data_IF_601441206111
#
_entry.id   IF_601441206111
#
_cell.length_a   1.000
_cell.length_b   1.000
_cell.length_c   1.000
_cell.angle_alpha   90.00
_cell.angle_beta   90.00
_cell.angle_gamma   90.00
#
_symmetry.space_group_name_H-M   'P 1'
#
loop_
_entity.id
_entity.type
_entity.pdbx_description
1 polymer ?
#
# COMPACT_ATOMS: atom_id res chain seq x y z
N UNK A 1 -6.21 5.77 -1.27
CA UNK A 1 -5.71 5.43 -0.57
C UNK A 1 -6.06 6.06 1.08
N UNK A 2 -6.42 5.79 1.91
CA UNK A 2 -7.08 6.83 3.19
C UNK A 2 -6.55 5.78 4.58
N UNK A 3 -5.66 6.61 5.64
CA UNK A 3 -5.52 5.33 6.62
C UNK A 3 -7.22 5.50 7.95
N UNK A 4 -7.02 4.33 8.50
CA UNK A 4 -8.16 4.08 9.21
C UNK A 4 -8.21 4.76 11.03
N UNK A 5 -7.30 5.62 10.99
CA UNK A 5 -7.33 6.24 12.33
C UNK A 5 -7.52 7.76 12.67
N UNK A 6 -7.01 8.20 11.45
CA UNK A 6 -7.36 9.42 10.80
C UNK A 6 -7.76 9.81 9.34
N UNK A 7 -8.49 10.60 9.05
CA UNK A 7 -8.40 10.57 7.43
C UNK A 7 -7.54 11.13 6.78
N UNK A 8 -6.21 10.70 6.76
CA UNK A 8 -5.52 11.13 5.96
C UNK A 8 -5.11 10.57 4.71
N UNK A 9 -4.81 11.27 3.51
CA UNK A 9 -5.01 10.80 2.14
C UNK A 9 -3.73 10.28 1.98
N UNK A 10 -3.16 9.32 1.25
CA UNK A 10 -1.61 8.63 0.78
C UNK A 10 -1.78 8.65 -0.73
N UNK A 11 -0.39 9.64 -1.13
CA UNK A 11 -0.19 9.72 -2.59
C UNK A 11 0.71 8.43 -3.17
N UNK A 12 0.94 8.07 -3.16
CA UNK A 12 1.98 6.78 -3.68
C UNK A 12 2.99 7.41 -5.02
N UNK A 13 3.73 6.83 -4.88
CA UNK A 13 5.01 7.73 -5.94
C UNK A 13 5.82 6.34 -6.06
N UNK A 14 6.10 6.03 -7.57
CA UNK A 14 7.15 5.20 -8.11
C UNK A 14 8.29 5.62 -8.54
N UNK A 15 9.00 5.39 -7.94
CA UNK A 15 10.68 5.43 -8.77
C UNK A 15 11.23 4.42 -9.26
N UNK A 16 11.59 4.73 -10.54
CA UNK A 16 12.18 3.82 -11.54
C UNK A 16 13.86 4.09 -11.73
N UNK A 17 14.86 3.31 -11.14
CA UNK A 17 16.14 3.67 -11.45
C UNK A 17 16.70 2.44 -11.87
N UNK A 18 17.74 3.00 -12.56
CA UNK A 18 18.84 1.93 -13.30
C UNK A 18 19.72 1.34 -12.32
N UNK A 19 19.57 1.59 -11.10
CA UNK A 19 20.76 0.87 -10.15
C UNK A 19 20.41 1.25 -8.71
N UNK A 20 20.07 0.23 -7.88
CA UNK A 20 19.97 0.56 -6.52
C UNK A 20 21.08 1.13 -5.76
N UNK A 21 20.95 2.33 -5.50
CA UNK A 21 21.91 2.85 -4.50
C UNK A 21 22.44 2.49 -3.14
N UNK A 22 23.40 2.42 -2.71
CA UNK A 22 23.73 2.18 -1.43
C UNK A 22 22.81 2.82 -0.36
N UNK A 23 21.97 1.95 0.58
CA UNK A 23 21.65 2.00 0.98
C UNK A 23 21.75 2.23 2.74
N UNK A 24 21.45 2.92 3.33
CA UNK A 24 22.01 3.13 4.71
C UNK A 24 20.95 3.58 5.76
N UNK A 25 20.44 2.57 6.50
CA UNK A 25 19.26 2.68 7.40
C UNK A 25 19.63 3.70 8.69
N UNK A 26 18.84 4.94 8.72
CA UNK A 26 19.23 5.46 10.18
C UNK A 26 18.43 5.08 11.28
N UNK A 27 19.29 4.72 12.09
CA UNK A 27 18.85 3.96 13.06
C UNK A 27 17.86 4.13 14.15
N UNK A 28 18.25 5.43 14.08
CA UNK A 28 16.94 6.30 14.93
C UNK A 28 15.16 6.34 14.60
N UNK A 29 14.97 5.87 13.21
CA UNK A 29 13.91 5.60 12.62
C UNK A 29 13.67 4.85 11.77
N UNK A 30 14.47 3.49 11.42
CA UNK A 30 14.69 2.64 10.21
C UNK A 30 15.19 1.15 11.21
N UNK A 31 14.54 0.31 11.42
CA UNK A 31 15.21 -0.83 11.92
C UNK A 31 15.69 -1.46 10.88
N UNK A 32 15.24 -1.93 9.88
CA UNK A 32 15.61 -2.91 8.41
C UNK A 32 15.29 -2.39 7.23
N UNK A 33 15.77 -2.30 6.52
CA UNK A 33 15.97 -2.72 4.98
C UNK A 33 15.54 -3.65 4.20
N UNK A 34 14.26 -4.19 3.46
CA UNK A 34 13.60 -4.78 3.20
C UNK A 34 14.17 -4.81 1.68
N UNK A 35 14.83 -5.69 1.25
CA UNK A 35 14.89 -5.96 -0.52
C UNK A 35 14.31 -6.94 -0.95
N UNK A 36 13.26 -6.64 -1.66
CA UNK A 36 12.05 -7.82 -1.72
C UNK A 36 11.49 -8.03 -3.13
N UNK A 37 12.52 -8.97 -4.30
CA UNK A 37 11.71 -9.47 -5.31
C UNK A 37 10.23 -9.41 -5.35
N UNK A 38 9.96 -8.55 -6.85
CA UNK A 38 8.28 -8.98 -6.94
C UNK A 38 8.21 -10.18 -7.15
N UNK A 39 9.08 -11.03 -7.90
CA UNK A 39 8.36 -12.75 -7.46
C UNK A 39 8.49 -12.82 -6.49
N UNK A 40 9.14 -12.93 -5.43
CA UNK A 40 8.57 -13.32 -4.08
C UNK A 40 7.35 -13.03 -3.74
N UNK A 41 6.74 -11.75 -3.95
CA UNK A 41 5.25 -11.22 -3.50
C UNK A 41 4.72 -11.64 -4.11
N UNK A 42 4.73 -12.47 -5.59
CA UNK A 42 3.76 -13.08 -6.37
C UNK A 42 4.27 -14.75 -5.67
N UNK A 43 4.93 -15.07 -4.78
CA UNK A 43 5.28 -16.61 -4.31
C UNK A 43 3.35 -17.29 -3.89
N UNK A 44 3.22 -18.64 -3.88
CA UNK A 44 2.02 -18.82 -3.51
C UNK A 44 2.20 -19.18 -1.71
N UNK A 45 1.20 -18.53 -1.45
CA UNK A 45 1.33 -18.11 0.11
C UNK A 45 2.16 -17.06 0.87
N UNK A 46 2.45 -16.42 0.06
CA UNK A 46 2.85 -15.06 0.58
C UNK A 46 1.68 -13.88 0.69
N UNK A 47 0.67 -13.77 -0.16
CA UNK A 47 -0.40 -13.31 -0.37
C UNK A 47 -1.68 -13.66 0.65
N UNK A 48 -2.06 -13.04 1.56
CA UNK A 48 -3.49 -13.54 2.07
C UNK A 48 -4.49 -12.33 2.54
N UNK A 49 -5.75 -12.25 2.56
CA UNK A 49 -6.66 -11.54 2.82
C UNK A 49 -7.31 -11.97 4.19
N UNK A 50 -7.61 -10.96 4.95
CA UNK A 50 -8.66 -11.05 5.85
C UNK A 50 -9.74 -10.14 5.91
N UNK A 51 -11.06 -10.58 6.55
CA UNK A 51 -12.30 -9.32 6.46
C UNK A 51 -11.99 -9.00 7.93
N UNK A 52 -11.73 -7.91 8.48
CA UNK A 52 -12.01 -7.10 9.63
C UNK A 52 -12.50 -5.83 9.97
N UNK A 53 -13.53 -6.23 10.78
CA UNK A 53 -14.73 -5.19 11.31
C UNK A 53 -15.95 -6.11 11.75
N UNK A 54 -16.88 -4.95 11.93
CA UNK A 54 -18.06 -5.43 12.40
C UNK A 54 -18.88 -6.32 11.35
N UNK A 55 -20.31 -7.17 11.01
CA UNK A 55 -20.60 -7.93 10.28
C UNK A 55 -21.31 -6.89 9.41
N UNK A 56 -21.71 -5.82 9.31
CA UNK A 56 -22.33 -4.55 8.23
C UNK A 56 -21.04 -4.06 7.42
N UNK A 57 -20.44 -4.28 8.45
CA UNK A 57 -19.12 -2.98 6.97
C UNK A 57 -17.85 -4.08 7.42
N UNK A 58 -17.49 -5.03 6.92
CA UNK A 58 -16.31 -5.88 6.95
C UNK A 58 -15.02 -5.20 5.78
N UNK A 59 -13.90 -4.49 6.38
CA UNK A 59 -13.33 -4.18 5.36
C UNK A 59 -12.21 -4.95 4.96
N UNK A 60 -11.31 -5.42 3.65
CA UNK A 60 -10.63 -6.49 3.34
C UNK A 60 -9.05 -5.22 4.36
N UNK A 61 -8.32 -6.10 4.77
CA UNK A 61 -7.00 -6.17 5.18
C UNK A 61 -6.14 -7.09 4.47
N UNK A 62 -5.13 -6.54 3.92
CA UNK A 62 -3.89 -7.37 3.14
C UNK A 62 -2.86 -7.63 3.94
N UNK A 63 -1.84 -8.61 4.11
CA UNK A 63 -0.45 -9.41 4.15
C UNK A 63 0.03 -9.87 2.72
N UNK A 64 1.54 -9.43 2.72
CA UNK A 64 2.02 -10.10 3.07
C UNK A 64 3.20 -10.69 3.89
N UNK A 65 3.55 -12.27 4.04
CA UNK A 65 4.37 -12.91 4.81
C UNK A 65 5.51 -13.07 4.54
N UNK A 66 6.37 -12.06 4.20
CA UNK A 66 8.17 -12.63 3.84
C UNK A 66 8.47 -13.33 5.16
N UNK A 67 9.84 -13.63 4.71
CA UNK A 67 10.88 -14.74 5.78
C UNK A 67 10.46 -14.21 6.91
N UNK A 68 10.89 -13.38 7.68
CA UNK A 68 11.44 -12.50 8.72
C UNK A 68 10.04 -11.09 9.18
N UNK A 69 9.03 -11.26 8.14
CA UNK A 69 8.30 -10.30 7.80
C UNK A 69 7.23 -10.35 7.73
N UNK A 70 5.95 -9.38 8.69
CA UNK A 70 4.81 -9.31 7.51
C UNK A 70 4.45 -7.71 7.17
N UNK A 71 4.38 -7.86 6.06
CA UNK A 71 3.65 -6.00 5.66
C UNK A 71 2.24 -6.25 5.33
N UNK A 72 1.76 -5.25 5.90
CA UNK A 72 0.19 -5.61 6.21
C UNK A 72 -0.64 -3.91 6.25
N UNK A 73 -1.44 -3.94 6.30
CA UNK A 73 -2.52 -2.56 6.18
C UNK A 73 -2.50 -2.01 5.10
N UNK A 74 -2.18 -0.69 5.57
CA UNK A 74 -1.80 0.46 4.34
C UNK A 74 -0.97 -0.10 2.99
N UNK A 75 0.25 0.19 3.58
CA UNK A 75 1.38 -0.57 2.68
C UNK A 75 1.62 -2.07 1.68
N UNK A 76 0.55 -3.12 2.38
CA UNK A 76 0.17 -4.13 1.72
C UNK A 76 -0.62 -3.97 0.73
N UNK A 77 -1.94 -2.59 0.54
CA UNK A 77 -2.72 -2.33 -0.34
C UNK A 77 -2.19 -1.43 -1.02
N UNK A 78 -0.92 -0.69 -1.04
CA UNK A 78 -0.58 0.34 -2.13
C UNK A 78 0.11 -1.36 -2.85
N UNK A 79 1.03 -2.00 -2.30
CA UNK A 79 1.80 -2.99 -2.83
C UNK A 79 1.11 -3.98 -4.07
N UNK A 80 -0.29 -4.55 -3.00
CA UNK A 80 -1.17 -4.82 -4.38
C UNK A 80 -1.88 -3.68 -5.39
N UNK A 81 -2.01 -2.72 -5.09
CA UNK A 81 -2.15 -1.66 -6.19
C UNK A 81 -1.03 -1.39 -7.31
N UNK A 82 0.01 -1.48 -6.31
CA UNK A 82 1.29 -1.63 -7.98
C UNK A 82 1.44 -2.47 -8.66
N UNK A 83 1.51 -3.95 -8.17
CA UNK A 83 1.79 -5.30 -8.79
C UNK A 83 0.75 -5.30 -9.92
N UNK A 84 -0.62 -5.15 -10.00
CA UNK A 84 -1.72 -5.18 -10.28
C UNK A 84 -1.52 -3.84 -11.60
N UNK A 85 -0.99 -2.61 -11.33
CA UNK A 85 -0.23 -1.74 -12.35
C UNK A 85 0.58 -2.13 -13.04
N UNK A 86 1.80 -2.26 -12.64
CA UNK A 86 3.27 -3.24 -13.00
C UNK A 86 3.19 -4.14 -14.01
N UNK A 87 2.83 -5.38 -13.22
CA UNK A 87 2.69 -6.68 -14.39
C UNK A 87 1.11 -7.79 -14.00
N UNK A 88 0.39 -7.20 -14.03
CA UNK A 88 -1.24 -7.43 -14.26
C UNK A 88 -1.64 -8.37 -13.15
N UNK A 89 -1.00 -8.57 -12.47
CA UNK A 89 -1.30 -9.69 -11.10
C UNK A 89 -2.30 -8.82 -10.54
N UNK A 90 -3.04 -9.64 -9.84
CA UNK A 90 -4.12 -9.23 -8.48
C UNK A 90 -3.67 -10.29 -7.73
N UNK A 91 -3.03 -10.41 -7.08
CA UNK A 91 -3.06 -11.66 -5.49
C UNK A 91 -4.33 -11.84 -4.80
N UNK A 92 -4.92 -10.50 -4.80
CA UNK A 92 -6.71 -10.85 -4.39
C UNK A 92 -8.02 -10.83 -5.51
N UNK A 93 -8.83 -10.78 -4.61
CA UNK A 93 -9.89 -10.56 -5.65
C UNK A 93 -10.51 -9.36 -6.59
N UNK A 94 -10.56 -9.25 -7.75
CA UNK A 94 -11.29 -7.91 -8.12
C UNK A 94 -12.02 -7.39 -7.90
N UNK A 95 -12.96 -8.36 -6.71
CA UNK A 95 -14.18 -7.81 -6.25
C UNK A 95 -13.66 -6.72 -5.11
N UNK A 96 -12.59 -6.61 -4.27
CA UNK A 96 -12.13 -5.52 -3.49
C UNK A 96 -11.31 -3.78 -4.01
N UNK A 97 -11.82 -3.60 -4.92
CA UNK A 97 -11.14 -2.39 -5.51
C UNK A 97 -11.56 -1.50 -4.50
N UNK A 98 -10.28 -1.14 -3.86
CA UNK A 98 -10.39 0.01 -2.63
C UNK A 98 -11.45 0.77 -2.33
N UNK A 99 -12.72 0.51 -0.89
CA UNK A 99 -13.30 1.39 -1.20
C UNK A 99 -13.67 2.60 -1.13
N UNK A 100 -12.53 3.04 -0.96
CA UNK A 100 -11.75 5.12 -1.09
C UNK A 100 -11.99 5.17 -2.57
N UNK A 101 -12.31 4.32 -3.19
CA UNK A 101 -12.24 4.87 -4.93
C UNK A 101 -14.03 4.83 -5.31
N UNK A 102 -15.29 4.29 -4.86
CA UNK A 102 -16.21 4.32 -4.83
C UNK A 102 -16.68 5.40 -4.34
N UNK A 103 -15.57 6.41 -3.60
CA UNK A 103 -15.94 7.80 -3.23
C UNK A 103 -15.92 8.77 -4.48
N UNK A 104 -16.69 9.62 -4.41
CA UNK A 104 -16.82 10.31 -5.89
C UNK A 104 -15.88 11.02 -6.15
N UNK A 105 -15.18 10.76 -7.28
CA UNK A 105 -13.74 12.06 -8.32
C UNK A 105 -14.52 13.43 -7.92
N UNK A 106 -13.46 14.06 -6.76
CA UNK A 106 -13.51 15.18 -6.97
C UNK A 106 -13.83 15.98 -5.91
N UNK A 107 -11.87 16.20 -5.08
CA UNK A 107 -11.97 16.81 -4.31
C UNK A 107 -11.53 17.99 -4.72
N UNK A 108 -12.09 18.71 -3.95
CA UNK A 108 -11.50 20.43 -4.04
C UNK A 108 -10.48 20.61 -2.61
N UNK A 109 -9.45 20.92 -3.67
CA UNK A 109 -8.86 21.45 -2.38
C UNK A 109 -9.17 22.76 -1.53
N UNK A 110 -9.15 22.69 -0.16
CA UNK A 110 -9.74 23.43 0.47
C UNK A 110 -9.14 25.17 0.11
N UNK A 111 -9.32 25.97 -0.53
CA UNK A 111 -8.55 27.38 -0.60
C UNK A 111 -6.96 27.60 0.15
N UNK A 112 -8.08 27.69 1.32
CA UNK A 112 -6.64 27.80 2.52
C UNK A 112 -5.37 27.08 2.66
N UNK A 113 -5.48 25.45 2.32
CA UNK A 113 -4.07 24.90 1.38
C UNK A 113 -3.51 25.42 -0.11
N UNK A 114 -3.68 25.85 -0.40
CA UNK A 114 -3.11 26.33 -2.38
C UNK A 114 -1.85 26.58 -2.05
N UNK A 115 -1.80 27.54 -0.96
CA UNK A 115 -0.06 28.08 -1.15
C UNK A 115 1.19 27.68 -0.17
N UNK A 116 1.15 26.76 0.48
CA UNK A 116 2.10 25.76 1.11
C UNK A 116 2.63 24.74 0.28
N UNK A 117 2.47 24.69 -1.04
CA UNK A 117 3.76 23.77 -1.84
C UNK A 117 4.85 24.86 -2.80
N UNK A 118 5.82 24.38 -1.84
CA UNK A 118 7.26 24.80 -2.58
C UNK A 118 8.11 23.80 -2.24
#
# INVERSE_FOLDING_TARGET
LTTVTRRAYIVPQVGIVERLPELRANPVEVDQLLDVPVAELLSPGVFREEQWGNRAQPRPIYFFELEDNTVWGATAALLRQALSLLVGADPGTLADLDPARLEPKGYRIDPRYRNNVV
#
